data_IF_206200970580
#
_entry.id   IF_206200970580
#
_cell.length_a   1.000
_cell.length_b   1.000
_cell.length_c   1.000
_cell.angle_alpha   90.00
_cell.angle_beta   90.00
_cell.angle_gamma   90.00
#
_symmetry.space_group_name_H-M   'P 1'
#
loop_
_entity.id
_entity.type
_entity.pdbx_description
1 polymer ?
#
# COMPACT_ATOMS: atom_id res chain seq x y z
N UNK A 1 -34.40 58.89 -31.84
CA UNK A 1 -35.07 56.99 -31.39
C UNK A 1 -34.33 56.29 -32.24
N UNK A 2 -33.17 56.15 -31.65
CA UNK A 2 -31.91 54.89 -32.11
C UNK A 2 -31.87 53.93 -31.26
N UNK A 3 -32.04 52.97 -32.05
CA UNK A 3 -31.55 51.62 -31.03
C UNK A 3 -29.97 51.40 -31.30
N UNK A 4 -29.08 50.97 -30.49
CA UNK A 4 -27.91 50.60 -30.16
C UNK A 4 -27.74 49.27 -30.40
N UNK A 5 -26.73 49.12 -31.49
CA UNK A 5 -26.37 47.46 -31.95
C UNK A 5 -25.75 46.38 -30.67
N UNK A 6 -25.81 45.26 -30.88
CA UNK A 6 -25.08 44.62 -30.71
C UNK A 6 -23.63 44.12 -31.26
N UNK A 7 -22.59 44.44 -30.39
CA UNK A 7 -21.67 43.90 -30.74
C UNK A 7 -20.43 43.16 -29.30
N UNK A 8 -20.46 42.21 -28.97
CA UNK A 8 -19.74 41.66 -28.04
C UNK A 8 -19.46 40.41 -27.76
N UNK A 9 -18.93 39.78 -29.06
CA UNK A 9 -18.64 38.49 -29.07
C UNK A 9 -16.92 38.34 -28.30
N UNK A 10 -17.54 37.93 -26.82
CA UNK A 10 -16.35 37.81 -26.12
C UNK A 10 -14.98 36.96 -27.36
N UNK A 11 -13.57 37.39 -27.95
CA UNK A 11 -12.78 36.49 -28.14
C UNK A 11 -12.51 35.68 -27.62
N UNK A 12 -12.94 34.03 -27.55
CA UNK A 12 -12.42 32.93 -26.79
C UNK A 12 -10.76 32.32 -26.96
N UNK A 13 -10.30 32.97 -26.18
CA UNK A 13 -8.69 32.86 -26.16
C UNK A 13 -8.16 31.46 -26.69
N UNK A 14 -7.12 31.58 -27.10
CA UNK A 14 -6.84 30.38 -28.64
C UNK A 14 -5.95 29.38 -26.73
N UNK A 15 -5.85 29.39 -25.79
CA UNK A 15 -5.97 28.80 -25.16
C UNK A 15 -6.81 28.30 -24.59
N UNK A 16 -8.39 28.35 -24.39
CA UNK A 16 -9.34 27.72 -24.35
C UNK A 16 -9.77 26.67 -25.76
N UNK A 17 -9.27 27.25 -26.33
CA UNK A 17 -9.42 26.70 -27.40
C UNK A 17 -8.53 25.08 -27.47
N UNK A 18 -7.66 25.15 -27.17
CA UNK A 18 -6.48 23.84 -27.01
C UNK A 18 -6.59 23.35 -25.64
N UNK A 19 -6.94 23.87 -24.55
CA UNK A 19 -7.80 22.86 -23.55
C UNK A 19 -9.00 22.12 -23.86
N UNK A 20 -9.77 22.80 -24.63
CA UNK A 20 -10.92 22.12 -25.15
C UNK A 20 -10.16 20.63 -26.00
N UNK A 21 -9.66 21.06 -26.61
CA UNK A 21 -8.90 19.81 -27.88
C UNK A 21 -7.76 18.87 -26.72
N UNK A 22 -7.30 19.60 -25.70
CA UNK A 22 -6.91 18.50 -24.69
C UNK A 22 -8.01 17.59 -24.25
N UNK A 23 -9.14 17.79 -23.68
CA UNK A 23 -10.00 17.51 -22.79
C UNK A 23 -10.88 16.68 -23.94
N UNK A 24 -10.79 16.34 -25.35
CA UNK A 24 -11.70 16.02 -26.74
C UNK A 24 -10.90 14.20 -27.10
N UNK A 25 -9.51 14.25 -26.08
CA UNK A 25 -8.90 13.17 -26.63
C UNK A 25 -9.48 11.60 -26.27
N UNK A 26 -9.67 10.74 -27.25
CA UNK A 26 -10.38 9.26 -26.90
C UNK A 26 -9.33 8.96 -25.45
N UNK A 27 -10.02 8.12 -24.57
CA UNK A 27 -9.26 7.51 -23.49
C UNK A 27 -7.78 6.80 -24.05
N UNK A 28 -7.07 7.37 -23.37
CA UNK A 28 -5.91 6.51 -23.60
C UNK A 28 -6.19 4.69 -23.34
N UNK A 29 -5.51 4.27 -24.10
CA UNK A 29 -5.10 2.41 -23.40
C UNK A 29 -4.40 2.50 -22.07
N UNK A 30 -4.72 1.46 -21.95
CA UNK A 30 -4.06 1.19 -20.96
C UNK A 30 -2.60 1.14 -20.75
N UNK A 31 -1.74 0.70 -21.97
CA UNK A 31 -0.18 0.98 -21.75
C UNK A 31 -0.28 2.51 -22.17
N UNK A 32 -0.79 3.16 -23.01
CA UNK A 32 -0.63 4.60 -23.33
C UNK A 32 -0.59 5.12 -21.68
N UNK A 33 -1.55 4.94 -20.23
CA UNK A 33 -2.02 5.72 -19.64
C UNK A 33 -0.87 4.80 -18.76
N UNK A 34 -0.07 3.99 -18.51
CA UNK A 34 0.29 2.98 -17.56
C UNK A 34 2.12 4.23 -17.94
N UNK A 35 2.03 4.53 -19.10
CA UNK A 35 3.60 5.01 -19.57
C UNK A 35 3.44 6.70 -19.25
N UNK A 36 2.39 7.34 -19.25
CA UNK A 36 1.97 8.24 -18.87
C UNK A 36 1.75 8.95 -17.72
N UNK A 37 1.39 7.92 -16.78
CA UNK A 37 1.41 8.08 -15.18
C UNK A 37 2.50 8.17 -14.51
N UNK A 38 3.32 7.28 -14.72
CA UNK A 38 4.43 7.18 -14.18
C UNK A 38 5.89 8.26 -14.44
N UNK A 39 5.82 9.13 -15.66
CA UNK A 39 6.40 10.30 -16.15
C UNK A 39 5.76 11.08 -15.51
N UNK A 40 4.35 11.83 -15.27
CA UNK A 40 3.55 12.47 -14.58
C UNK A 40 3.75 12.87 -13.10
N UNK A 41 3.91 11.31 -12.76
CA UNK A 41 4.25 11.05 -10.99
C UNK A 41 5.61 11.57 -10.82
N UNK A 42 6.71 11.63 -11.52
CA UNK A 42 7.67 11.43 -11.25
C UNK A 42 7.52 13.73 -11.49
N UNK A 43 7.13 14.09 -12.18
CA UNK A 43 6.98 15.68 -13.02
C UNK A 43 5.89 16.12 -11.58
N UNK A 44 4.91 15.48 -11.56
CA UNK A 44 4.09 16.10 -9.57
C UNK A 44 5.00 16.16 -8.62
N UNK A 45 5.72 15.49 -8.59
CA UNK A 45 6.71 15.19 -7.04
C UNK A 45 7.32 15.99 -7.11
N UNK A 46 7.66 16.78 -8.29
CA UNK A 46 8.80 17.74 -8.29
C UNK A 46 8.16 19.18 -8.15
N UNK A 47 6.76 19.28 -8.57
CA UNK A 47 5.99 20.36 -9.16
C UNK A 47 5.35 20.82 -7.52
N UNK A 48 5.35 19.88 -6.82
CA UNK A 48 4.62 20.03 -5.22
C UNK A 48 5.25 21.20 -4.75
N UNK A 49 4.40 22.26 -5.01
CA UNK A 49 5.23 23.44 -4.25
C UNK A 49 4.95 23.72 -2.60
N UNK A 50 6.05 24.14 -2.14
CA UNK A 50 6.78 23.78 -0.61
C UNK A 50 5.71 25.04 0.44
N UNK A 51 4.23 25.34 -0.11
CA UNK A 51 3.73 26.23 0.39
C UNK A 51 2.70 25.66 1.19
N UNK A 52 2.26 24.56 0.37
CA UNK A 52 0.60 24.28 1.23
C UNK A 52 1.48 23.41 2.21
N UNK A 53 2.08 22.96 2.19
CA UNK A 53 3.02 22.21 3.86
C UNK A 53 3.15 22.69 5.06
N UNK A 54 3.30 23.85 4.82
CA UNK A 54 3.74 25.30 6.09
C UNK A 54 2.39 25.45 7.05
N UNK A 55 1.39 25.30 7.15
CA UNK A 55 0.36 26.16 7.77
C UNK A 55 -0.36 24.82 8.07
N UNK A 56 -0.69 23.81 9.31
CA UNK A 56 -0.59 22.41 9.83
C UNK A 56 0.08 22.94 11.45
N UNK A 57 -0.20 23.64 12.23
CA UNK A 57 0.55 24.36 13.36
C UNK A 57 0.47 23.14 14.59
N UNK A 58 -0.67 22.24 14.30
CA UNK A 58 -0.90 21.80 15.39
C UNK A 58 -2.23 20.68 15.38
N UNK A 59 -2.20 19.50 16.47
CA UNK A 59 -3.25 18.47 16.51
C UNK A 59 -4.34 19.22 16.78
N UNK A 60 -4.70 20.44 16.94
CA UNK A 60 -6.24 21.09 17.18
C UNK A 60 -6.49 21.66 15.69
N UNK A 61 -5.82 21.91 15.20
CA UNK A 61 -5.91 22.79 14.01
C UNK A 61 -6.29 21.93 13.04
N UNK A 62 -5.86 20.15 12.78
CA UNK A 62 -6.23 19.16 12.02
C UNK A 62 -7.86 18.85 12.51
N UNK A 63 -7.79 18.76 13.72
CA UNK A 63 -9.12 18.88 14.27
C UNK A 63 -10.25 19.55 13.89
N UNK A 64 -10.06 20.61 13.84
CA UNK A 64 -11.16 21.78 13.36
C UNK A 64 -11.54 21.65 11.98
N UNK A 65 -10.37 21.51 11.02
CA UNK A 65 -10.34 21.12 9.84
C UNK A 65 -11.39 20.24 9.30
N UNK A 66 -11.40 18.94 10.36
CA UNK A 66 -12.15 17.51 10.08
C UNK A 66 -13.17 18.02 9.94
N UNK A 67 -13.66 19.04 11.24
CA UNK A 67 -14.68 19.21 11.60
C UNK A 67 -16.19 20.32 10.35
N UNK A 68 -15.31 20.58 9.29
CA UNK A 68 -15.71 21.53 8.48
C UNK A 68 -15.80 21.28 7.50
N UNK A 69 -15.59 19.62 7.02
CA UNK A 69 -15.34 18.59 5.84
C UNK A 69 -16.58 18.51 5.30
N UNK A 70 -16.98 19.03 3.90
CA UNK A 70 -18.33 18.73 3.68
C UNK A 70 -18.45 16.70 3.65
N UNK A 71 -19.47 16.59 4.20
CA UNK A 71 -19.54 14.95 4.03
C UNK A 71 -20.04 14.43 2.89
N UNK A 72 -19.65 13.08 2.41
CA UNK A 72 -20.69 12.12 1.42
C UNK A 72 -21.69 11.56 1.96
N UNK A 73 -22.53 11.16 0.75
CA UNK A 73 -23.51 10.13 1.36
C UNK A 73 -23.31 9.34 2.07
N UNK A 74 -23.76 8.70 2.78
CA UNK A 74 -22.99 7.20 3.58
C UNK A 74 -23.56 6.53 2.69
N UNK A 75 -22.58 5.30 2.77
CA UNK A 75 -22.25 4.15 2.00
C UNK A 75 -22.96 3.13 2.77
N UNK A 76 -22.96 2.04 2.30
CA UNK A 76 -23.23 0.39 2.79
C UNK A 76 -22.24 -0.25 2.83
N UNK A 77 -21.25 -0.77 3.43
CA UNK A 77 -20.43 -1.79 3.19
C UNK A 77 -20.96 -3.21 3.49
N UNK A 78 -20.38 -4.15 3.72
CA UNK A 78 -20.55 -5.62 3.95
C UNK A 78 -20.46 -5.84 5.67
N UNK A 79 -19.48 -4.27 6.00
CA UNK A 79 -19.37 -4.29 7.61
C UNK A 79 -19.87 -3.14 8.02
N UNK A 80 -20.59 -2.43 7.48
CA UNK A 80 -21.29 -1.68 8.97
C UNK A 80 -21.27 0.04 7.31
N UNK A 81 -22.27 0.72 7.77
CA UNK A 81 -22.01 2.45 6.96
C UNK A 81 -20.87 2.93 7.49
N UNK A 82 -20.71 3.44 5.90
CA UNK A 82 -19.33 4.61 6.33
C UNK A 82 -19.73 5.66 5.58
N UNK A 83 -19.31 7.07 6.02
CA UNK A 83 -19.33 8.28 5.98
C UNK A 83 -17.61 8.71 5.42
N UNK A 84 -17.22 8.91 4.64
CA UNK A 84 -16.51 9.99 4.21
C UNK A 84 -16.51 11.68 3.75
N UNK A 85 -15.67 12.31 3.04
CA UNK A 85 -15.59 14.03 2.74
C UNK A 85 -15.09 13.94 1.34
N UNK A 86 -15.99 15.07 0.89
CA UNK A 86 -15.91 15.74 -0.45
C UNK A 86 -14.58 16.53 -0.42
N UNK A 87 -13.92 16.51 -1.74
CA UNK A 87 -12.72 17.54 -1.94
C UNK A 87 -12.43 17.73 -3.20
N UNK A 88 -13.34 18.83 -3.62
CA UNK A 88 -13.46 19.33 -5.11
C UNK A 88 -14.30 18.19 -5.43
N UNK A 89 -13.87 18.06 -6.74
CA UNK A 89 -14.91 16.46 -7.39
C UNK A 89 -15.20 15.24 -6.62
N UNK A 90 -13.82 14.74 -6.04
CA UNK A 90 -13.36 13.53 -5.31
C UNK A 90 -14.45 13.47 -4.01
N UNK A 91 -14.51 12.04 -3.86
CA UNK A 91 -15.30 11.63 -2.36
C UNK A 91 -14.32 10.94 -2.01
N UNK A 92 -14.05 11.10 -0.92
CA UNK A 92 -12.39 10.85 -0.39
C UNK A 92 -13.00 9.85 1.01
N UNK A 93 -12.59 8.72 1.54
CA UNK A 93 -12.76 7.75 2.69
C UNK A 93 -11.23 7.49 3.21
N UNK A 94 -11.29 7.69 3.87
CA UNK A 94 -9.68 7.60 4.66
C UNK A 94 -9.75 6.36 6.39
N UNK A 95 -9.38 5.68 6.43
CA UNK A 95 -9.22 5.05 7.29
C UNK A 95 -10.07 3.81 7.63
N UNK A 96 -11.07 3.30 6.14
CA UNK A 96 -11.73 2.34 6.45
C UNK A 96 -10.97 1.21 6.73
N UNK A 97 -11.68 0.54 7.95
CA UNK A 97 -11.08 -0.87 8.52
C UNK A 97 -12.18 -1.89 7.54
N UNK A 98 -10.92 -2.85 7.17
CA UNK A 98 -10.84 -4.06 6.49
C UNK A 98 -10.87 -5.38 7.12
N UNK A 99 -10.48 -4.80 7.90
CA UNK A 99 -9.72 -6.26 8.85
C UNK A 99 -9.30 -5.91 10.79
N UNK A 100 -10.14 -6.73 11.33
CA UNK A 100 -9.97 -6.83 12.98
C UNK A 100 -8.58 -6.70 13.04
N UNK A 101 -8.62 -5.68 14.50
CA UNK A 101 -7.54 -5.42 14.75
C UNK A 101 -6.28 -6.93 14.64
N UNK A 102 -4.85 -6.58 14.86
CA UNK A 102 -4.51 -8.14 14.29
C UNK A 102 -3.72 -8.20 15.67
N UNK A 103 -4.03 -8.17 16.95
CA UNK A 103 -3.25 -7.74 18.21
C UNK A 103 -3.97 -9.03 19.10
N UNK A 104 -3.47 -9.06 20.33
CA UNK A 104 -3.36 -10.42 21.47
C UNK A 104 -3.45 -11.96 20.49
N UNK A 105 -4.55 -12.23 20.56
CA UNK A 105 -4.88 -13.91 20.25
C UNK A 105 -4.94 -13.78 18.54
N UNK A 106 -5.17 -12.80 18.21
CA UNK A 106 -5.08 -12.67 16.07
C UNK A 106 -3.38 -11.86 15.67
N UNK A 107 -2.86 -11.84 16.64
CA UNK A 107 -1.23 -11.41 16.31
C UNK A 107 -0.71 -13.06 15.59
N UNK A 108 0.40 -12.73 14.81
CA UNK A 108 0.74 -13.50 13.71
C UNK A 108 -0.20 -14.60 13.30
N UNK A 109 -1.58 -14.38 13.10
CA UNK A 109 -2.26 -14.98 12.46
C UNK A 109 -2.90 -14.98 11.45
N UNK A 110 -3.63 -15.67 10.18
CA UNK A 110 -4.26 -15.06 9.05
C UNK A 110 -5.04 -13.96 9.28
N UNK A 111 -5.31 -12.80 9.16
CA UNK A 111 -6.66 -11.42 9.12
C UNK A 111 -7.80 -12.09 9.49
N UNK A 112 -8.72 -11.54 9.93
CA UNK A 112 -10.29 -12.08 9.87
C UNK A 112 -10.79 -10.64 9.66
N UNK A 113 -11.88 -10.62 8.90
CA UNK A 113 -13.08 -9.62 8.70
C UNK A 113 -13.26 -8.53 10.36
N UNK A 114 -13.77 -7.43 10.07
CA UNK A 114 -13.81 -7.22 11.56
C UNK A 114 -15.31 -7.42 11.83
N UNK A 115 -15.44 -7.22 13.22
CA UNK A 115 -16.94 -7.33 13.49
C UNK A 115 -18.08 -6.43 12.59
N UNK A 116 -19.66 -6.72 12.30
CA UNK A 116 -20.45 -6.04 11.79
C UNK A 116 -20.44 -4.64 12.71
N UNK A 117 -20.85 -3.54 12.55
CA UNK A 117 -21.54 -2.07 12.99
C UNK A 117 -22.45 -1.08 12.47
N UNK A 118 -23.52 -1.41 13.02
CA UNK A 118 -24.48 -0.67 12.61
C UNK A 118 -24.90 0.98 12.83
N UNK A 119 -23.91 1.75 13.66
CA UNK A 119 -23.35 3.29 13.19
C UNK A 119 -22.84 3.59 12.45
N UNK A 120 -22.59 4.99 11.80
CA UNK A 120 -22.07 5.18 10.81
C UNK A 120 -20.72 6.01 11.34
N UNK A 121 -19.68 4.89 10.80
CA UNK A 121 -17.82 4.92 10.95
C UNK A 121 -18.20 6.37 9.98
N UNK A 122 -17.25 7.76 10.49
CA UNK A 122 -16.65 8.67 9.93
C UNK A 122 -15.65 8.08 9.51
N UNK A 123 -15.06 7.62 7.84
CA UNK A 123 -13.96 7.14 7.88
C UNK A 123 -13.23 9.33 6.82
N UNK A 124 -12.93 9.54 7.61
CA UNK A 124 -12.36 11.23 7.45
C UNK A 124 -10.64 11.47 7.69
N UNK A 125 -10.00 10.25 8.46
CA UNK A 125 -8.70 10.37 8.85
C UNK A 125 -8.19 9.19 8.20
N UNK A 126 -6.69 9.07 8.75
CA UNK A 126 -6.46 7.59 7.86
C UNK A 126 -5.59 7.38 9.15
N UNK A 127 -6.19 5.88 9.01
CA UNK A 127 -5.81 4.68 9.70
C UNK A 127 -4.20 4.34 10.23
N UNK A 128 -3.95 4.36 11.54
CA UNK A 128 -2.47 3.80 11.77
C UNK A 128 -1.64 2.97 10.94
N UNK A 129 -0.64 3.25 10.23
CA UNK A 129 0.42 2.40 9.78
C UNK A 129 0.72 1.36 10.37
N UNK A 130 1.32 -0.04 10.02
CA UNK A 130 1.55 -0.55 10.38
C UNK A 130 2.93 -0.27 11.57
N UNK A 131 3.39 -1.51 12.45
CA UNK A 131 4.64 -0.80 13.56
C UNK A 131 5.38 -1.49 12.46
N UNK A 132 6.79 -0.58 12.25
CA UNK A 132 7.93 -0.54 11.24
C UNK A 132 9.15 -0.80 11.75
N UNK A 133 10.20 -1.16 10.88
CA UNK A 133 11.72 -1.27 11.74
C UNK A 133 11.76 0.16 11.53
N UNK A 134 13.03 0.50 12.93
CA UNK A 134 13.62 1.51 12.65
C UNK A 134 12.11 2.82 13.44
N UNK A 135 11.47 2.52 13.87
CA UNK A 135 9.95 3.21 14.14
C UNK A 135 9.92 2.90 15.37
N UNK A 136 9.56 3.67 16.60
CA UNK A 136 8.85 3.12 17.81
C UNK A 136 7.43 3.08 17.97
N UNK A 137 6.56 2.21 18.25
CA UNK A 137 5.26 2.20 18.45
C UNK A 137 4.67 3.32 18.92
N UNK A 138 3.95 3.56 18.15
CA UNK A 138 3.26 4.97 18.57
C UNK A 138 4.21 6.50 17.66
N UNK A 139 4.64 6.08 17.30
CA UNK A 139 5.84 6.94 16.59
C UNK A 139 4.88 7.66 15.12
N UNK A 140 5.37 8.47 14.50
CA UNK A 140 4.79 8.89 13.32
C UNK A 140 5.71 8.01 12.39
N UNK A 141 5.22 7.57 10.49
CA UNK A 141 6.84 7.48 10.29
C UNK A 141 7.11 8.33 9.24
N UNK A 142 7.13 9.83 9.74
CA UNK A 142 7.79 10.84 9.50
C UNK A 142 9.16 10.61 8.81
N UNK A 143 9.46 10.59 7.46
CA UNK A 143 10.54 10.98 7.21
C UNK A 143 11.65 9.95 6.86
N UNK A 144 11.70 8.97 7.35
CA UNK A 144 12.72 7.81 7.90
C UNK A 144 12.40 6.63 7.12
N UNK A 145 11.56 6.36 6.50
CA UNK A 145 11.64 5.21 5.29
C UNK A 145 12.12 5.90 4.28
N UNK A 146 12.66 6.82 3.70
CA UNK A 146 13.12 7.58 2.21
C UNK A 146 13.19 8.89 2.24
N UNK A 147 12.85 9.90 3.16
CA UNK A 147 12.91 10.64 3.75
C UNK A 147 11.62 11.82 3.12
N UNK A 148 10.75 10.80 3.13
CA UNK A 148 9.62 11.14 2.75
C UNK A 148 8.91 11.86 4.31
N UNK A 149 7.73 12.95 4.18
CA UNK A 149 6.80 13.54 5.33
C UNK A 149 5.95 12.61 5.86
N UNK A 150 5.64 12.60 6.56
CA UNK A 150 4.17 12.13 7.05
C UNK A 150 3.09 12.54 6.44
N UNK A 151 2.16 12.33 6.13
CA UNK A 151 0.92 12.88 5.58
C UNK A 151 0.25 13.61 7.25
N UNK A 152 -0.08 14.97 6.70
CA UNK A 152 -0.52 15.90 7.92
C UNK A 152 -1.78 14.82 8.24
N UNK A 153 -1.38 14.86 9.93
CA UNK A 153 -2.86 14.59 10.66
C UNK A 153 -2.06 12.20 10.84
N UNK A 154 -1.38 11.70 10.07
CA UNK A 154 -1.22 10.41 10.40
C UNK A 154 -0.89 10.20 11.43
N UNK A 155 -1.77 8.88 12.22
CA UNK A 155 -1.58 8.27 13.75
C UNK A 155 -0.14 8.16 13.76
N UNK A 156 0.68 7.49 14.75
CA UNK A 156 1.72 7.13 15.14
C UNK A 156 1.41 5.31 14.43
N UNK A 157 2.37 4.57 14.15
CA UNK A 157 2.20 2.94 14.20
C UNK A 157 2.13 2.29 15.40
N UNK A 158 0.76 1.72 14.94
CA UNK A 158 0.06 0.42 15.64
C UNK A 158 0.07 -0.52 15.24
N UNK A 159 -0.11 -1.88 15.39
CA UNK A 159 -0.90 -3.19 15.13
C UNK A 159 -2.10 -3.15 14.48
N UNK A 160 -2.80 -2.53 15.52
CA UNK A 160 -4.14 -2.10 14.70
C UNK A 160 -3.93 -1.15 13.39
N UNK A 161 -3.59 -1.80 12.23
CA UNK A 161 -2.89 -1.30 11.53
C UNK A 161 -3.94 -1.18 9.60
N UNK A 162 -5.45 -2.06 9.92
CA UNK A 162 -5.51 -2.80 9.42
C UNK A 162 -6.65 -2.03 8.45
N UNK A 163 -6.29 -1.31 7.48
CA UNK A 163 -6.78 0.52 6.95
C UNK A 163 -6.91 0.38 5.52
N UNK A 164 -7.62 0.70 4.86
CA UNK A 164 -7.23 1.43 3.54
C UNK A 164 -8.35 2.62 3.24
N UNK A 165 -7.49 3.66 1.88
CA UNK A 165 -8.45 4.69 1.85
C UNK A 165 -8.69 4.15 0.14
N UNK A 166 -9.98 5.22 -0.02
CA UNK A 166 -10.37 4.77 -1.45
C UNK A 166 -10.63 6.63 -1.83
N UNK A 167 -10.58 6.89 -2.48
CA UNK A 167 -10.57 7.57 -3.52
C UNK A 167 -11.88 7.48 -5.18
N UNK A 168 -12.78 8.74 -5.36
CA UNK A 168 -13.44 8.11 -6.05
C UNK A 168 -14.52 9.37 -6.34
N UNK A 169 -14.86 10.08 -7.98
CA UNK A 169 -15.79 10.92 -8.30
C UNK A 169 -16.73 10.33 -8.36
N UNK A 170 -17.46 9.66 -7.87
CA UNK A 170 -18.84 9.60 -7.24
C UNK A 170 -19.02 7.92 -6.99
N UNK A 171 -20.22 8.15 -6.19
CA UNK A 171 -20.40 6.48 -5.35
C UNK A 171 -21.42 5.61 -6.57
N UNK A 172 -21.73 6.11 -7.52
CA UNK A 172 -22.27 5.48 -8.64
C UNK A 172 -21.49 5.04 -9.85
N UNK A 173 -22.12 4.25 -10.93
CA UNK A 173 -20.55 3.51 -11.74
C UNK A 173 -20.66 2.17 -11.97
N UNK A 174 -18.98 2.39 -13.00
CA UNK A 174 -18.42 0.75 -13.39
C UNK A 174 -17.04 1.38 -13.59
N UNK A 175 -16.58 2.38 -12.79
CA UNK A 175 -15.04 2.91 -12.99
C UNK A 175 -13.81 1.44 -12.65
N UNK A 176 -13.17 1.54 -13.16
CA UNK A 176 -11.71 0.88 -13.49
C UNK A 176 -11.28 1.13 -12.05
N UNK A 177 -10.94 0.19 -10.83
CA UNK A 177 -10.05 0.16 -9.89
C UNK A 177 -8.54 -0.35 -9.85
N UNK A 178 -8.59 1.03 -8.87
CA UNK A 178 -6.84 0.46 -8.96
C UNK A 178 -5.80 0.54 -7.47
N UNK A 179 -5.72 -0.59 -7.11
CA UNK A 179 -5.07 -1.18 -5.94
C UNK A 179 -3.37 -0.65 -5.70
N UNK A 180 -3.26 0.00 -4.63
CA UNK A 180 -2.16 0.65 -4.55
C UNK A 180 -1.39 -0.20 -3.24
N UNK A 181 0.06 -1.07 -3.74
CA UNK A 181 0.73 -2.08 -2.59
C UNK A 181 2.12 -0.96 -2.78
N UNK A 182 2.13 -0.37 -1.12
CA UNK A 182 3.09 0.48 -1.10
C UNK A 182 4.73 -0.55 -1.16
N UNK A 183 5.82 0.61 -1.21
CA UNK A 183 7.35 0.11 -1.40
C UNK A 183 7.91 -0.04 0.11
N UNK A 184 9.20 0.17 0.50
CA UNK A 184 9.89 -0.39 1.80
C UNK A 184 10.10 -1.56 1.90
N UNK A 185 10.12 -2.25 0.93
CA UNK A 185 10.13 -4.26 1.18
C UNK A 185 9.37 -4.34 1.57
N UNK A 186 9.11 -5.58 2.76
CA UNK A 186 8.65 -5.79 3.80
C UNK A 186 8.40 -5.60 4.95
N UNK A 187 9.27 -4.71 5.46
CA UNK A 187 9.30 -3.72 6.52
C UNK A 187 9.10 -2.49 6.81
N UNK A 188 8.94 -1.61 6.15
CA UNK A 188 8.00 -0.15 6.49
C UNK A 188 7.09 -0.11 4.97
N UNK A 189 6.61 1.47 5.45
CA UNK A 189 5.47 1.93 4.61
C UNK A 189 4.39 2.52 4.89
N UNK A 190 3.64 2.40 4.45
CA UNK A 190 2.24 2.80 4.25
C UNK A 190 1.73 3.23 3.33
N UNK A 191 0.14 2.91 3.30
CA UNK A 191 -0.67 3.40 2.22
C UNK A 191 -1.30 4.91 2.05
N UNK A 192 -0.85 5.37 3.76
CA UNK A 192 -1.38 6.94 3.79
C UNK A 192 -0.44 7.71 3.91
N UNK A 193 0.91 7.00 3.41
CA UNK A 193 1.87 8.47 2.93
C UNK A 193 1.62 9.20 1.84
N UNK A 194 1.89 10.80 2.12
CA UNK A 194 1.68 11.50 1.55
C UNK A 194 2.14 11.88 -0.35
N UNK A 195 2.48 10.83 -0.61
CA UNK A 195 3.03 10.62 -1.97
C UNK A 195 2.31 9.40 -2.79
N UNK A 196 1.55 8.77 -1.77
CA UNK A 196 0.78 7.66 -2.15
C UNK A 196 -0.78 8.21 -1.98
N UNK A 197 -1.17 10.18 -1.84
CA UNK A 197 -2.35 10.21 -2.30
C UNK A 197 -3.43 9.89 -3.44
N UNK A 198 -4.56 8.83 -3.68
CA UNK A 198 -4.91 8.77 -4.55
C UNK A 198 -5.59 10.00 -5.35
N UNK A 199 -6.14 10.85 -4.95
CA UNK A 199 -6.87 12.08 -5.73
C UNK A 199 -6.36 12.28 -7.09
N UNK A 200 -4.95 12.28 -7.26
CA UNK A 200 -4.63 12.34 -8.73
C UNK A 200 -5.10 11.41 -9.77
N UNK A 201 -4.57 10.63 -9.19
CA UNK A 201 -5.17 9.19 -10.38
C UNK A 201 -6.81 9.02 -10.21
N UNK A 202 -7.03 9.05 -9.21
CA UNK A 202 -8.60 9.17 -9.44
C UNK A 202 -9.33 10.41 -10.06
N UNK A 203 -8.77 11.61 -10.18
CA UNK A 203 -9.60 12.72 -10.60
C UNK A 203 -8.57 12.67 -12.35
N UNK A 204 -7.73 12.55 -12.92
CA UNK A 204 -7.59 12.16 -14.12
C UNK A 204 -7.44 11.42 -15.05
N UNK A 205 -7.69 9.82 -14.68
CA UNK A 205 -7.91 8.76 -14.62
C UNK A 205 -9.37 8.20 -15.10
N UNK A 206 -10.36 9.24 -14.03
CA UNK A 206 -11.82 8.59 -13.68
C UNK A 206 -11.43 6.91 -13.29
N UNK A 207 -10.69 6.75 -12.62
CA UNK A 207 -10.59 5.60 -11.45
C UNK A 207 -10.82 5.28 -10.28
N UNK A 208 -11.32 4.31 -9.53
CA UNK A 208 -11.40 4.35 -7.99
C UNK A 208 -10.02 4.17 -7.27
N UNK A 209 -9.24 5.10 -6.73
CA UNK A 209 -8.14 4.25 -6.57
C UNK A 209 -8.64 3.97 -4.87
N UNK A 210 -7.39 2.98 -4.61
CA UNK A 210 -7.50 1.71 -3.05
C UNK A 210 -5.81 1.98 -2.85
N UNK A 211 -6.02 2.93 -1.21
CA UNK A 211 -4.43 2.36 -0.84
C UNK A 211 -4.66 1.83 0.48
N UNK A 212 -3.54 0.75 0.68
CA UNK A 212 -3.85 -0.48 1.63
C UNK A 212 -2.27 -0.01 2.91
N UNK A 213 -3.29 -0.26 3.83
CA UNK A 213 -1.83 -0.39 5.49
C UNK A 213 -2.23 -1.94 5.34
N UNK A 214 -1.12 -2.66 5.70
CA UNK A 214 -0.87 -3.89 5.91
C UNK A 214 -0.30 -4.65 6.63
N UNK A 215 0.07 -5.35 7.35
CA UNK A 215 1.10 -6.20 8.83
C UNK A 215 2.46 -6.23 7.85
N UNK A 216 3.70 -5.71 8.83
CA UNK A 216 5.20 -5.48 8.14
C UNK A 216 5.88 -6.45 8.76
N UNK A 217 6.95 -6.13 8.77
CA UNK A 217 8.40 -7.11 9.26
C UNK A 217 7.86 -8.21 10.06
N UNK A 218 8.37 -8.30 11.28
CA UNK A 218 7.44 -9.71 12.01
C UNK A 218 6.42 -9.68 12.10
N UNK A 219 5.87 -8.84 12.47
CA UNK A 219 4.03 -8.73 12.70
C UNK A 219 3.44 -9.49 11.74
N UNK A 220 3.63 -9.40 10.07
CA UNK A 220 3.44 -9.78 9.18
C UNK A 220 3.92 -11.20 8.49
N UNK A 221 5.05 -11.34 9.46
CA UNK A 221 5.95 -12.31 8.10
C UNK A 221 6.67 -13.42 9.11
N UNK A 222 6.29 -13.30 10.79
CA UNK A 222 7.03 -14.41 11.51
C UNK A 222 6.26 -15.57 10.93
N UNK A 223 7.20 -17.01 10.70
CA UNK A 223 6.86 -17.86 10.52
C UNK A 223 6.99 -18.92 12.01
N UNK A 224 5.69 -19.77 12.33
CA UNK A 224 5.45 -20.06 13.36
C UNK A 224 5.47 -21.48 13.29
N UNK A 225 4.98 -21.64 11.65
CA UNK A 225 4.16 -23.52 11.44
C UNK A 225 5.32 -24.16 11.86
N UNK A 226 6.35 -24.27 11.79
CA UNK A 226 7.27 -25.59 12.18
C UNK A 226 7.47 -25.26 13.95
N UNK A 227 7.19 -24.11 14.30
CA UNK A 227 7.25 -24.19 15.68
C UNK A 227 5.75 -24.57 16.89
N UNK A 228 5.08 -25.36 15.98
CA UNK A 228 3.56 -25.56 16.90
C UNK A 228 2.55 -24.38 16.70
N UNK A 229 2.64 -23.26 16.04
CA UNK A 229 2.09 -21.94 15.44
C UNK A 229 1.22 -21.97 14.56
N UNK A 230 0.60 -21.06 14.29
CA UNK A 230 -0.63 -21.00 12.48
C UNK A 230 1.15 -21.44 11.53
N UNK A 231 0.30 -22.29 10.52
CA UNK A 231 1.43 -22.60 9.24
C UNK A 231 1.21 -21.40 8.77
N UNK A 232 0.26 -20.46 8.10
CA UNK A 232 0.08 -19.46 7.44
C UNK A 232 0.99 -18.01 8.13
N UNK A 233 1.44 -18.31 9.86
CA UNK A 233 1.70 -17.02 10.19
C UNK A 233 2.72 -16.22 9.28
N UNK A 234 3.78 -16.83 8.42
CA UNK A 234 4.40 -15.97 7.48
C UNK A 234 4.24 -15.59 6.43
N UNK A 235 2.79 -15.53 6.49
CA UNK A 235 1.97 -14.81 5.14
C UNK A 235 1.32 -13.64 5.99
N UNK A 236 1.10 -14.16 7.07
CA UNK A 236 0.01 -12.68 7.16
C UNK A 236 0.00 -11.47 6.89
N UNK A 237 1.09 -10.79 7.20
CA UNK A 237 0.89 -9.40 5.81
C UNK A 237 0.79 -9.83 4.43
N UNK A 238 0.80 -10.44 3.97
CA UNK A 238 0.56 -11.07 2.29
C UNK A 238 -1.48 -11.55 2.41
N UNK A 239 -1.52 -11.99 3.23
CA UNK A 239 -2.95 -12.49 3.69
C UNK A 239 -4.01 -11.10 3.79
N UNK A 240 -3.31 -9.77 4.57
CA UNK A 240 -4.12 -8.75 5.07
C UNK A 240 -4.27 -8.02 3.37
N UNK A 241 -3.38 -8.24 2.48
CA UNK A 241 -3.40 -7.99 0.91
C UNK A 241 -4.91 -8.70 0.58
N UNK A 242 -4.79 -10.09 0.54
CA UNK A 242 -5.97 -10.93 0.39
C UNK A 242 -7.14 -10.59 0.41
N UNK A 243 -7.35 -10.18 1.91
CA UNK A 243 -8.57 -9.56 2.81
C UNK A 243 -8.61 -8.40 2.31
N UNK A 244 -7.90 -7.41 1.79
CA UNK A 244 -8.18 -6.35 0.37
C UNK A 244 -8.96 -6.56 -0.21
N UNK A 245 -8.48 -7.45 -1.02
CA UNK A 245 -8.91 -7.80 -2.17
C UNK A 245 -10.40 -8.08 -2.44
N UNK A 246 -10.44 -8.86 -1.20
CA UNK A 246 -11.83 -9.76 -0.63
C UNK A 246 -12.92 -8.76 -0.52
N UNK A 247 -12.58 -7.72 0.22
CA UNK A 247 -13.02 -6.14 0.50
C UNK A 247 -13.31 -5.74 -0.69
N UNK A 248 -12.61 -5.04 -1.41
CA UNK A 248 -12.86 -4.59 -2.97
C UNK A 248 -13.70 -5.37 -3.88
N UNK A 249 -13.67 -6.41 -3.92
CA UNK A 249 -14.86 -7.20 -4.62
C UNK A 249 -15.97 -7.05 -4.15
N UNK A 250 -16.21 -7.21 -2.99
CA UNK A 250 -17.85 -7.30 -1.75
C UNK A 250 -17.89 -5.90 -2.17
N UNK A 251 -17.56 -4.73 -1.42
CA UNK A 251 -17.75 -3.29 -1.59
C UNK A 251 -17.38 -2.26 -2.18
N UNK A 252 -16.53 -2.68 -3.75
CA UNK A 252 -16.15 -1.30 -3.94
C UNK A 252 -17.08 -0.73 -4.98
N UNK A 253 -18.37 -1.63 -5.46
CA UNK A 253 -19.55 -1.51 -6.25
C UNK A 253 -20.05 -0.13 -5.65
N UNK A 254 -20.50 0.01 -4.59
CA UNK A 254 -20.73 0.91 -3.54
C UNK A 254 -19.99 2.67 -3.60
N UNK A 255 -18.64 2.18 -3.71
CA UNK A 255 -17.45 3.68 -4.41
C UNK A 255 -17.58 3.98 -5.97
N UNK A 256 -18.63 3.23 -6.41
CA UNK A 256 -18.88 3.73 -8.01
C UNK A 256 -17.71 3.04 -8.95
N UNK A 257 -16.94 1.64 -8.21
CA UNK A 257 -16.14 0.96 -8.73
C UNK A 257 -16.91 -0.18 -9.77
N UNK A 258 -15.79 -0.40 -10.24
CA UNK A 258 -16.09 -2.04 -10.87
C UNK A 258 -15.25 -3.15 -9.95
N UNK A 259 -16.15 -4.56 -9.50
CA UNK A 259 -15.07 -5.44 -9.02
C UNK A 259 -14.69 -6.22 -10.12
N UNK A 260 -15.02 -6.44 -10.91
CA UNK A 260 -14.70 -7.16 -12.33
C UNK A 260 -13.56 -5.81 -13.07
N UNK A 261 -13.28 -5.16 -12.79
CA UNK A 261 -12.15 -4.35 -13.43
C UNK A 261 -11.04 -3.72 -12.68
N UNK A 262 -10.51 -4.49 -11.56
CA UNK A 262 -9.57 -4.47 -10.03
C UNK A 262 -7.73 -4.23 -11.26
N UNK A 263 -6.93 -3.70 -11.10
CA UNK A 263 -5.69 -3.83 -11.18
C UNK A 263 -4.67 -3.15 -9.82
N UNK A 264 -3.83 -4.53 -9.57
CA UNK A 264 -3.06 -4.31 -8.81
C UNK A 264 -1.89 -3.79 -9.20
N UNK A 265 -1.31 -2.75 -8.43
CA UNK A 265 0.21 -1.90 -8.48
C UNK A 265 0.76 -1.74 -7.45
N UNK A 266 2.27 -1.77 -7.87
CA UNK A 266 3.39 -1.52 -6.53
C UNK A 266 4.69 -1.30 -6.90
N UNK A 267 5.42 -0.07 -6.34
CA UNK A 267 6.42 0.07 -6.79
C UNK A 267 7.62 -0.36 -5.42
N UNK A 268 8.52 -1.32 -6.05
CA UNK A 268 9.93 -1.87 -4.85
C UNK A 268 9.19 -3.03 -4.23
N UNK A 269 9.14 -3.17 -2.82
CA UNK A 269 8.47 -4.10 -2.53
C UNK A 269 7.12 -4.20 -2.00
N UNK A 270 6.41 -2.79 -2.62
CA UNK A 270 5.29 -3.23 -3.83
C UNK A 270 4.92 -3.87 -4.75
N UNK A 271 6.05 -3.82 -5.60
CA UNK A 271 6.27 -4.93 -6.85
C UNK A 271 6.49 -6.36 -6.53
N UNK A 272 7.25 -6.60 -5.62
CA UNK A 272 7.42 -7.69 -4.79
C UNK A 272 6.05 -8.03 -4.29
N UNK A 273 5.39 -7.83 -3.65
CA UNK A 273 3.74 -7.91 -3.02
C UNK A 273 2.80 -8.13 -3.97
N UNK A 274 3.00 -7.39 -5.56
CA UNK A 274 2.32 -8.14 -6.66
C UNK A 274 2.52 -8.86 -7.78
N UNK A 275 4.01 -9.27 -7.45
CA UNK A 275 4.05 -10.69 -7.73
C UNK A 275 4.11 -12.12 -6.97
N UNK A 276 4.16 -12.05 -5.77
CA UNK A 276 3.81 -12.72 -4.54
C UNK A 276 2.23 -13.39 -4.48
N UNK A 277 1.27 -12.14 -4.83
CA UNK A 277 -0.15 -12.42 -5.35
C UNK A 277 -0.79 -12.96 -6.55
N UNK A 278 0.15 -13.33 -7.19
CA UNK A 278 0.64 -13.67 -8.59
C UNK A 278 0.60 -15.24 -9.00
N UNK A 279 1.04 -15.89 -7.20
CA UNK A 279 1.36 -17.28 -6.75
C UNK A 279 0.13 -17.72 -5.92
N UNK A 280 -0.14 -17.06 -5.35
CA UNK A 280 -0.88 -16.88 -4.23
C UNK A 280 -2.52 -17.56 -4.32
N UNK A 281 -3.20 -18.72 -4.21
CA UNK A 281 -4.38 -19.45 -4.31
C UNK A 281 -5.75 -18.18 -3.88
N UNK A 282 -5.51 -17.91 -2.80
CA UNK A 282 -6.32 -17.02 -2.12
C UNK A 282 -6.60 -15.57 -2.96
N UNK A 283 -5.54 -15.92 -3.98
CA UNK A 283 -5.67 -14.13 -4.85
C UNK A 283 -6.36 -14.08 -5.98
N UNK A 284 -6.50 -15.34 -6.21
CA UNK A 284 -6.52 -16.02 -7.77
C UNK A 284 -8.14 -14.92 -8.08
N UNK A 285 -8.44 -14.57 -9.42
CA UNK A 285 -9.63 -14.03 -9.75
C UNK A 285 -10.28 -12.45 -8.55
N UNK A 286 -9.47 -12.40 -7.83
CA UNK A 286 -9.74 -11.31 -7.28
C UNK A 286 -8.83 -9.64 -8.01
N UNK A 287 -8.64 -10.34 -8.90
CA UNK A 287 -7.93 -8.61 -9.43
C UNK A 287 -7.69 -9.14 -10.99
N UNK A 288 -7.63 -8.26 -12.25
CA UNK A 288 -7.50 -8.73 -13.63
C UNK A 288 -6.41 -8.28 -13.89
N UNK A 289 -5.32 -7.15 -13.85
CA UNK A 289 -4.22 -6.76 -14.40
C UNK A 289 -3.37 -6.26 -12.84
N UNK A 290 -2.27 -6.44 -13.29
CA UNK A 290 -1.07 -6.26 -12.34
C UNK A 290 -0.09 -5.69 -13.06
N UNK A 291 0.45 -4.23 -12.34
CA UNK A 291 1.45 -3.57 -12.75
C UNK A 291 2.80 -3.47 -11.56
N UNK A 292 4.10 -4.06 -12.05
CA UNK A 292 5.05 -3.99 -11.51
C UNK A 292 5.84 -3.48 -11.69
N UNK A 293 6.58 -2.51 -10.22
CA UNK A 293 7.50 -1.29 -10.88
C UNK A 293 8.65 -1.44 -10.08
N UNK A 294 9.76 -1.58 -10.50
CA UNK A 294 11.52 -1.45 -9.90
C UNK A 294 11.22 -2.17 -8.91
N UNK A 295 10.54 -3.93 -8.87
CA UNK A 295 10.91 -4.51 -7.79
C UNK A 295 10.29 -5.75 -7.77
N UNK A 296 10.59 -6.91 -8.85
CA UNK A 296 10.08 -7.90 -9.32
C UNK A 296 10.17 -9.04 -8.18
N UNK A 297 8.87 -9.54 -7.49
CA UNK A 297 9.63 -10.25 -6.75
C UNK A 297 9.80 -12.05 -6.98
N UNK A 298 10.98 -12.25 -7.25
CA UNK A 298 10.87 -13.48 -7.98
C UNK A 298 10.91 -14.48 -7.25
N UNK A 299 11.39 -14.56 -6.33
CA UNK A 299 11.17 -15.51 -4.68
C UNK A 299 11.03 -15.14 -3.58
N UNK A 300 10.45 -16.25 -2.70
CA UNK A 300 10.32 -15.97 -1.58
C UNK A 300 11.48 -16.78 -0.44
N UNK A 301 11.44 -16.13 0.69
CA UNK A 301 12.16 -17.06 1.59
C UNK A 301 11.92 -18.18 1.63
N UNK A 302 12.66 -19.58 1.96
CA UNK A 302 12.89 -20.84 1.91
C UNK A 302 12.06 -21.11 3.36
N UNK A 303 10.96 -21.91 3.82
CA UNK A 303 10.43 -21.90 5.12
C UNK A 303 11.92 -22.44 6.08
N UNK A 304 12.52 -23.06 5.74
CA UNK A 304 13.80 -23.73 6.71
C UNK A 304 14.65 -21.90 7.23
N UNK A 305 14.82 -21.26 6.39
CA UNK A 305 15.41 -19.84 6.62
C UNK A 305 14.07 -19.12 7.54
N UNK A 306 13.08 -19.19 6.90
CA UNK A 306 11.75 -18.26 7.90
C UNK A 306 11.88 -18.97 9.29
N UNK A 307 12.00 -20.30 9.49
CA UNK A 307 12.11 -20.84 10.27
C UNK A 307 13.20 -20.59 11.48
N UNK A 308 14.43 -20.49 11.04
CA UNK A 308 15.55 -19.97 11.96
C UNK A 308 15.30 -18.80 12.00
N UNK A 309 14.70 -17.59 11.63
CA UNK A 309 14.57 -16.32 11.81
C UNK A 309 13.59 -16.46 13.10
N UNK A 310 12.54 -17.29 13.15
CA UNK A 310 11.57 -17.43 14.21
C UNK A 310 12.10 -17.99 15.21
N UNK A 311 13.09 -19.00 15.06
CA UNK A 311 13.66 -19.25 16.58
C UNK A 311 14.94 -18.27 16.90
N UNK A 312 15.46 -17.78 16.28
CA UNK A 312 16.30 -16.57 16.66
C UNK A 312 15.33 -15.30 17.65
N UNK A 313 13.85 -15.24 16.54
CA UNK A 313 13.44 -14.75 18.22
C UNK A 313 13.49 -14.97 18.92
N UNK A 314 12.78 -15.99 19.53
CA UNK A 314 12.12 -16.76 20.82
C UNK A 314 13.67 -16.63 21.36
N UNK A 315 15.01 -16.93 20.64
CA UNK A 315 16.14 -17.07 21.95
C UNK A 315 16.49 -15.69 21.88
N UNK A 316 16.12 -15.06 21.48
CA UNK A 316 16.97 -13.23 21.70
C UNK A 316 15.40 -12.57 22.67
N UNK A 317 14.58 -13.27 22.68
CA UNK A 317 13.00 -12.77 24.14
C UNK A 317 13.28 -14.07 25.46
N UNK A 318 13.84 -15.14 24.87
CA UNK A 318 14.48 -15.74 26.07
C UNK A 318 13.08 -16.67 25.94
N UNK A 319 12.56 -17.20 25.10
CA UNK A 319 11.47 -18.06 25.06
C UNK A 319 11.91 -19.04 24.52
N UNK A 320 11.20 -20.29 24.84
CA UNK A 320 11.14 -21.43 23.75
C UNK A 320 10.16 -21.78 22.57
N UNK A 321 10.29 -23.15 21.92
CA UNK A 321 9.26 -23.46 21.12
C UNK A 321 7.93 -23.21 21.71
N UNK A 322 7.78 -24.15 22.78
CA UNK A 322 6.18 -24.19 23.66
C UNK A 322 5.69 -23.41 23.65
N UNK A 323 6.42 -21.67 23.95
CA UNK A 323 6.14 -20.67 24.65
C UNK A 323 5.67 -19.54 23.38
N UNK A 324 4.48 -20.12 22.71
CA UNK A 324 4.72 -19.30 21.91
C UNK A 324 2.98 -18.31 22.39
N UNK A 325 1.99 -18.79 23.38
CA UNK A 325 1.64 -17.86 24.20
C UNK A 325 1.50 -17.04 25.08
N UNK A 326 2.79 -16.93 25.57
CA UNK A 326 4.18 -15.92 25.98
C UNK A 326 4.19 -15.23 24.96
N UNK A 327 4.89 -15.27 23.61
CA UNK A 327 4.94 -14.43 22.40
C UNK A 327 4.11 -13.31 22.42
N UNK A 328 2.78 -13.88 22.33
CA UNK A 328 1.12 -13.85 21.53
C UNK A 328 1.35 -12.49 22.84
N UNK A 329 1.42 -12.67 24.12
CA UNK A 329 1.39 -11.49 25.31
C UNK A 329 2.49 -10.63 25.22
N UNK A 330 3.49 -10.64 24.65
CA UNK A 330 4.70 -9.52 25.14
C UNK A 330 4.21 -8.42 24.34
N UNK A 331 5.05 -6.97 24.81
CA UNK A 331 4.49 -5.85 24.06
C UNK A 331 5.24 -5.82 22.47
N UNK A 332 4.44 -5.17 21.44
CA UNK A 332 4.81 -4.67 20.24
C UNK A 332 6.23 -4.10 20.31
N UNK A 333 6.99 -3.42 21.20
CA UNK A 333 8.17 -2.73 21.15
C UNK A 333 9.11 -3.91 22.18
N UNK A 334 9.00 -4.86 22.65
CA UNK A 334 9.78 -5.89 22.91
C UNK A 334 10.28 -6.63 21.58
N UNK A 335 8.76 -7.26 21.27
CA UNK A 335 9.07 -8.35 19.66
C UNK A 335 9.58 -6.97 18.81
N UNK A 336 9.35 -6.15 18.75
CA UNK A 336 9.69 -5.34 17.47
C UNK A 336 11.69 -5.10 17.58
N UNK A 337 11.83 -5.03 18.89
CA UNK A 337 13.39 -4.36 19.19
C UNK A 337 13.91 -5.84 19.39
N UNK A 338 13.54 -7.33 19.39
CA UNK A 338 14.21 -8.53 19.34
C UNK A 338 14.21 -8.31 17.48
N UNK A 339 13.27 -8.22 16.87
CA UNK A 339 13.18 -8.54 15.60
C UNK A 339 14.38 -8.00 14.48
N UNK A 340 14.49 -6.39 15.76
CA UNK A 340 15.56 -5.25 14.89
C UNK A 340 16.64 -5.96 14.63
N UNK A 341 17.54 -6.53 16.13
CA UNK A 341 18.83 -7.06 16.08
C UNK A 341 18.82 -8.23 14.99
N UNK A 342 17.93 -9.36 14.89
CA UNK A 342 18.20 -10.16 14.03
C UNK A 342 18.53 -9.72 12.40
N UNK A 343 17.30 -8.56 12.08
CA UNK A 343 17.54 -7.70 10.61
C UNK A 343 19.06 -7.61 10.57
N UNK A 344 19.11 -6.54 11.81
CA UNK A 344 20.35 -6.30 11.25
C UNK A 344 21.60 -6.84 10.85
N UNK A 345 21.73 -8.74 11.69
CA UNK A 345 22.89 -9.22 11.89
C UNK A 345 22.94 -10.14 10.10
N UNK A 346 21.52 -10.24 9.76
CA UNK A 346 20.99 -10.15 7.99
C UNK A 346 21.54 -9.71 6.90
N UNK A 347 21.65 -8.32 7.28
CA UNK A 347 21.43 -6.96 6.09
C UNK A 347 20.30 -6.49 5.88
N UNK A 348 20.14 -5.58 4.73
CA UNK A 348 19.07 -4.95 4.74
C UNK A 348 18.23 -5.69 4.19
N UNK A 349 18.60 -6.63 3.19
CA UNK A 349 17.10 -7.58 2.23
C UNK A 349 16.79 -8.46 3.61
N UNK A 350 17.46 -8.76 4.52
CA UNK A 350 17.51 -10.01 6.02
C UNK A 350 16.27 -9.73 6.61
N UNK A 351 16.00 -10.39 7.48
CA UNK A 351 14.71 -10.53 8.44
C UNK A 351 13.60 -11.38 8.12
N UNK A 352 12.33 -10.55 8.68
CA UNK A 352 11.09 -11.28 8.20
C UNK A 352 10.50 -10.53 6.97
N UNK A 353 10.03 -11.45 6.22
CA UNK A 353 9.65 -11.57 4.59
C UNK A 353 8.79 -12.85 4.32
N UNK A 354 8.33 -12.34 3.26
CA UNK A 354 7.15 -14.18 2.95
C UNK A 354 7.65 -15.21 2.73
N UNK A 355 7.36 -16.25 3.28
CA UNK A 355 8.37 -17.24 2.84
C UNK A 355 6.99 -18.22 1.92
N UNK A 356 7.97 -19.38 1.45
CA UNK A 356 7.44 -20.80 1.04
C UNK A 356 6.28 -21.26 1.96
N UNK A 357 5.27 -21.52 2.62
CA UNK A 357 4.50 -21.84 3.37
C UNK A 357 3.60 -23.58 2.92
N UNK A 358 3.61 -23.22 1.65
CA UNK A 358 2.99 -24.93 1.13
C UNK A 358 1.79 -24.38 0.99
N UNK A 359 0.98 -23.15 1.36
CA UNK A 359 -0.21 -22.97 2.01
C UNK A 359 -0.85 -21.79 1.36
N UNK A 360 -0.40 -21.00 1.75
CA UNK A 360 -1.04 -19.45 1.45
C UNK A 360 -0.05 -18.80 -0.04
N UNK A 361 1.12 -19.33 0.09
CA UNK A 361 1.98 -19.07 -1.11
C UNK A 361 3.09 -20.59 -1.33
N UNK A 362 2.63 -21.34 -2.20
CA UNK A 362 2.69 -22.84 -1.93
C UNK A 362 3.92 -22.61 -2.94
N UNK A 363 4.55 -21.81 -3.58
CA UNK A 363 6.11 -21.91 -4.49
C UNK A 363 6.47 -20.24 -4.72
N UNK A 364 7.31 -20.17 -4.91
CA UNK A 364 8.39 -19.01 -5.49
C UNK A 364 7.08 -18.71 -6.67
N UNK A 365 7.28 -17.13 -6.83
CA UNK A 365 6.37 -16.61 -8.24
C UNK A 365 6.77 -16.13 -9.18
N UNK A 366 7.67 -16.49 -9.30
CA UNK A 366 8.29 -16.61 -11.16
C UNK A 366 9.58 -17.60 -10.94
N UNK A 367 9.89 -18.67 -10.31
CA UNK A 367 11.03 -19.42 -10.21
C UNK A 367 10.28 -20.92 -9.94
N UNK A 368 10.68 -21.75 -10.87
CA UNK A 368 11.75 -21.64 -12.06
C UNK A 368 11.17 -21.08 -13.20
N UNK A 369 9.56 -20.73 -13.14
CA UNK A 369 8.86 -20.85 -14.09
C UNK A 369 7.37 -19.77 -13.64
N UNK A 370 6.78 -19.16 -14.88
CA UNK A 370 5.77 -18.33 -14.09
C UNK A 370 4.28 -19.24 -13.44
N UNK A 371 3.66 -18.70 -12.65
CA UNK A 371 2.20 -19.36 -11.96
C UNK A 371 1.57 -19.59 -13.30
N UNK A 372 1.10 -21.32 -13.29
CA UNK A 372 0.06 -21.57 -14.35
C UNK A 372 -1.59 -20.50 -13.81
N UNK A 373 -1.45 -20.78 -12.45
CA UNK A 373 -2.95 -19.77 -11.72
C UNK A 373 -2.85 -18.36 -12.58
N UNK A 374 -1.92 -17.68 -12.41
CA UNK A 374 -2.26 -16.34 -12.81
C UNK A 374 -2.01 -16.16 -14.59
N UNK A 375 -1.08 -17.13 -15.20
CA UNK A 375 -1.20 -17.26 -17.03
C UNK A 375 -2.36 -16.07 -17.45
N UNK A 376 -3.45 -16.33 -16.95
CA UNK A 376 -4.24 -15.15 -17.60
C UNK A 376 -4.19 -13.84 -17.41
N UNK A 377 -3.86 -13.46 -16.58
CA UNK A 377 -3.76 -12.14 -16.17
C UNK A 377 -2.37 -11.27 -16.68
N UNK A 378 -3.17 -10.23 -17.29
CA UNK A 378 -2.41 -9.05 -18.11
C UNK A 378 -0.90 -8.53 -17.05
N UNK A 379 -0.29 -8.48 -17.20
CA UNK A 379 0.93 -8.25 -16.38
C UNK A 379 2.02 -7.19 -17.35
N UNK A 380 1.89 -5.77 -16.26
CA UNK A 380 3.18 -4.74 -17.00
C UNK A 380 4.15 -4.90 -15.89
N UNK A 381 5.32 -4.92 -16.74
CA UNK A 381 6.72 -4.58 -15.82
C UNK A 381 7.83 -3.63 -15.86
N UNK A 382 8.04 -2.94 -15.24
CA UNK A 382 9.24 -2.04 -15.65
C UNK A 382 10.18 -1.55 -14.40
N UNK A 383 11.52 -1.06 -14.95
CA UNK A 383 12.53 -0.67 -13.72
C UNK A 383 12.95 0.93 -14.38
N UNK A 384 13.32 1.70 -13.34
CA UNK A 384 14.38 2.45 -13.95
C UNK A 384 15.47 2.07 -14.74
N UNK A 385 16.48 3.58 -15.43
CA UNK A 385 17.18 2.98 -16.06
C UNK A 385 18.57 2.63 -14.43
N UNK A 386 18.54 3.58 -13.78
CA UNK A 386 19.57 3.92 -12.48
C UNK A 386 19.41 3.32 -11.21
N UNK A 387 18.92 2.14 -10.90
CA UNK A 387 17.74 1.25 -9.93
C UNK A 387 18.82 1.35 -8.66
N UNK A 388 20.05 0.67 -8.71
CA UNK A 388 20.99 0.43 -7.65
C UNK A 388 21.43 1.85 -7.25
N UNK A 389 21.52 3.18 -8.14
CA UNK A 389 22.05 4.33 -7.64
C UNK A 389 21.59 4.96 -6.58
N UNK A 390 20.58 5.05 -6.09
CA UNK A 390 19.88 5.13 -5.05
C UNK A 390 20.82 4.30 -3.74
N UNK A 391 20.50 3.32 -3.53
CA UNK A 391 21.03 2.19 -2.96
C UNK A 391 22.69 2.31 -2.52
N UNK A 392 22.99 2.48 -3.34
CA UNK A 392 24.53 2.25 -3.38
C UNK A 392 25.91 3.96 -3.54
N UNK A 393 24.83 4.86 -3.49
CA UNK A 393 25.80 6.61 -3.55
C UNK A 393 26.21 6.07 -2.43
N UNK A 394 25.98 6.02 -1.03
CA UNK A 394 26.57 5.81 0.20
C UNK A 394 27.75 5.00 0.43
N UNK A 395 27.90 4.40 -0.84
CA UNK A 395 28.95 3.13 -0.56
C UNK A 395 30.34 4.17 -0.94
N UNK A 396 31.50 3.69 0.18
CA UNK A 396 33.10 4.18 -0.13
C UNK A 396 33.45 4.36 -1.34
N UNK A 397 32.62 2.71 -2.16
CA UNK A 397 33.37 2.83 -3.15
C UNK A 397 32.43 3.19 -4.58
N UNK A 398 31.41 4.35 -4.10
CA UNK A 398 30.60 4.57 -5.04
C UNK A 398 31.33 4.95 -6.74
N UNK A 399 30.51 4.31 -7.48
CA UNK A 399 31.44 5.60 -8.84
C UNK A 399 32.87 4.64 -9.41
N UNK A 400 33.21 3.48 -8.42
CA UNK A 400 34.66 2.82 -8.40
C UNK A 400 34.73 1.21 -8.36
N UNK A 401 33.51 0.99 -8.64
CA UNK A 401 33.04 -0.05 -8.51
C UNK A 401 33.78 -1.09 -9.63
N UNK A 402 34.54 -2.48 -9.33
CA UNK A 402 35.14 -3.02 -10.42
C UNK A 402 34.02 -4.17 -10.53
N UNK A 403 33.98 -4.98 -11.35
CA UNK A 403 33.27 -5.99 -12.42
C UNK A 403 33.53 -7.35 -11.13
N UNK A 404 34.31 -7.59 -10.50
CA UNK A 404 34.74 -8.40 -9.03
C UNK A 404 33.63 -7.64 -8.01
N UNK A 405 33.89 -6.40 -7.85
CA UNK A 405 33.01 -5.90 -6.75
C UNK A 405 31.55 -5.75 -7.20
N UNK A 406 30.99 -6.46 -8.36
CA UNK A 406 29.72 -6.49 -8.70
C UNK A 406 29.41 -8.01 -8.76
N UNK A 407 30.22 -8.90 -9.23
CA UNK A 407 30.34 -10.45 -9.18
C UNK A 407 30.01 -10.52 -8.08
N UNK A 408 30.23 -10.29 -7.14
CA UNK A 408 30.56 -10.57 -5.23
C UNK A 408 29.25 -10.49 -5.05
N UNK A 409 28.69 -9.72 -5.12
CA UNK A 409 27.31 -8.84 -5.02
C UNK A 409 26.00 -9.90 -5.84
N UNK A 410 26.26 -10.33 -6.60
CA UNK A 410 25.37 -11.10 -7.37
C UNK A 410 25.32 -12.34 -6.91
#
# INVERSE_FOLDING_TARGET
LGVPGRSGLAAISAEAVDERKRLARPPLSVAEWAGQTFRDFIRLAKDADDTHFREIRSMTDVQDQVRDLERTAVVATTNGPVRGYREDVLQVFKGLRYGAAPVGALRFRPPRRPAPWTDVADAVSLGAPAIQAGVAPGETTGGRSNGDPAAPGQPGTDEDCLFINVWTQGLSGKRPVMVWLHGGGFSNGSGGAAMYDGGNLARRGDVVTVTVNHRLNVFGYLHLGELGGDPSSGQAGMLDIVLVLEWVRDNIAAFGGDPADVTIFGESGGGAKVSMLQAMPGAHGLYHRAIVQSGPGLRAIPTARATENARALLDALGLKTGDLARLEGLSAAEIQAAAAKIAGAQGPMGGFSPCIDGIALPRDPFHPDAPAISAGVPVMVGTNKDEATLFLRGHPKFGEFTEEDLTSRA
#
